data_IF_680438525460
#
_entry.id   IF_680438525460
#
_cell.length_a   1.000
_cell.length_b   1.000
_cell.length_c   1.000
_cell.angle_alpha   90.00
_cell.angle_beta   90.00
_cell.angle_gamma   90.00
#
_symmetry.space_group_name_H-M   'P 1'
#
loop_
_entity.id
_entity.type
_entity.pdbx_description
1 polymer ?
#
# COMPACT_ATOMS: atom_id res chain seq x y z
N UNK A 1 11.98 5.41 25.65
CA UNK A 1 12.30 5.10 24.07
C UNK A 1 11.18 6.14 23.86
N UNK A 2 11.56 6.00 22.57
CA UNK A 2 10.70 6.88 21.66
C UNK A 2 9.75 6.49 20.82
N UNK A 3 8.32 6.74 20.80
CA UNK A 3 7.43 5.96 20.02
C UNK A 3 7.35 6.41 18.75
N UNK A 4 7.25 5.52 18.01
CA UNK A 4 6.58 5.46 16.88
C UNK A 4 5.21 6.13 16.11
N UNK A 5 5.22 7.44 15.98
CA UNK A 5 4.33 8.24 15.47
C UNK A 5 3.27 8.31 14.03
N UNK A 6 2.71 7.19 13.84
CA UNK A 6 1.75 7.68 12.45
C UNK A 6 0.74 8.77 12.36
N UNK A 7 1.22 9.16 11.11
CA UNK A 7 0.13 10.34 11.05
C UNK A 7 0.12 10.75 8.86
N UNK A 8 -1.43 10.92 8.72
CA UNK A 8 -1.69 11.60 7.81
C UNK A 8 -0.69 12.57 7.16
N UNK A 9 -0.36 12.14 5.75
CA UNK A 9 0.68 12.63 4.94
C UNK A 9 0.02 13.33 3.97
N UNK A 10 -0.26 14.57 4.05
CA UNK A 10 -1.36 15.12 3.00
C UNK A 10 -0.23 15.57 1.71
N UNK A 11 1.01 15.76 1.78
CA UNK A 11 2.24 15.79 1.08
C UNK A 11 2.68 14.60 0.43
N UNK A 12 1.78 13.79 -0.23
CA UNK A 12 2.21 12.44 -0.83
C UNK A 12 3.71 12.13 -1.29
N UNK A 13 3.84 13.24 -2.16
CA UNK A 13 5.24 13.35 -2.94
C UNK A 13 6.19 12.95 -1.43
N UNK A 14 6.12 13.63 -0.87
CA UNK A 14 7.00 13.52 0.80
C UNK A 14 7.29 12.33 0.97
N UNK A 15 7.05 11.29 0.52
CA UNK A 15 7.37 9.83 0.70
C UNK A 15 8.33 9.33 -0.84
N UNK A 16 7.82 9.89 -1.64
CA UNK A 16 8.39 9.29 -3.13
C UNK A 16 9.82 9.17 -2.61
N UNK A 17 11.04 9.62 -1.82
CA UNK A 17 12.45 8.67 -1.72
C UNK A 17 11.95 7.57 -1.34
N UNK A 18 11.16 7.20 -0.31
CA UNK A 18 10.93 5.89 0.44
C UNK A 18 10.69 4.74 -0.47
N UNK A 19 9.50 5.04 -1.18
CA UNK A 19 9.01 4.16 -2.10
C UNK A 19 9.81 3.54 -3.13
N UNK A 20 10.60 4.43 -3.62
CA UNK A 20 12.01 4.47 -4.92
C UNK A 20 13.02 3.45 -4.30
N UNK A 21 13.77 4.11 -3.00
CA UNK A 21 14.66 3.29 -2.53
C UNK A 21 14.15 1.53 -1.81
N UNK A 22 12.99 1.46 -1.59
CA UNK A 22 12.31 0.27 -1.32
C UNK A 22 11.47 -0.48 -2.85
N UNK A 23 12.76 -0.21 -3.45
CA UNK A 23 12.33 -0.93 -5.06
C UNK A 23 10.92 -0.57 -5.58
N UNK A 24 10.03 0.30 -5.22
CA UNK A 24 8.99 0.42 -6.00
C UNK A 24 8.76 1.09 -7.08
N UNK A 25 8.44 0.45 -8.31
CA UNK A 25 8.19 1.28 -9.05
C UNK A 25 7.38 2.66 -9.25
N UNK A 26 8.44 3.93 -8.97
CA UNK A 26 7.70 5.04 -8.74
C UNK A 26 8.49 6.21 -9.80
N UNK A 27 7.16 6.67 -10.85
CA UNK A 27 7.94 7.20 -11.89
C UNK A 27 7.78 9.04 -11.52
N UNK A 28 8.37 9.79 -12.67
CA UNK A 28 8.40 11.25 -12.18
C UNK A 28 6.44 11.40 -12.44
N UNK A 29 6.28 12.39 -11.67
CA UNK A 29 4.32 12.89 -11.64
C UNK A 29 3.53 11.71 -10.79
N UNK A 30 4.03 10.82 -10.34
CA UNK A 30 3.11 9.43 -10.07
C UNK A 30 1.96 9.76 -9.32
N UNK A 31 2.00 10.95 -8.36
CA UNK A 31 0.76 11.74 -7.82
C UNK A 31 -0.07 12.23 -8.49
N UNK A 32 0.15 12.59 -10.17
CA UNK A 32 -0.97 12.68 -11.11
C UNK A 32 -1.78 11.23 -12.04
N UNK A 33 -0.64 10.45 -11.92
CA UNK A 33 -0.79 9.37 -12.54
C UNK A 33 -2.16 8.06 -11.70
N UNK A 34 -1.65 8.27 -10.45
CA UNK A 34 -2.10 7.00 -9.43
C UNK A 34 -3.17 7.81 -8.58
N UNK A 35 -3.63 8.85 -8.52
CA UNK A 35 -4.20 9.78 -7.97
C UNK A 35 -4.90 9.32 -6.62
N UNK A 36 -3.61 9.69 -5.38
CA UNK A 36 -3.63 9.13 -4.44
C UNK A 36 -4.61 10.47 -3.27
N UNK A 37 -5.28 9.42 -2.68
CA UNK A 37 -6.37 10.20 -2.09
C UNK A 37 -6.14 9.82 -0.34
N UNK A 38 -5.20 9.05 0.09
CA UNK A 38 -4.45 9.12 1.43
C UNK A 38 -3.37 8.36 1.57
N UNK A 39 -2.25 9.11 1.97
CA UNK A 39 -0.86 8.55 2.36
C UNK A 39 -1.17 8.50 4.37
N UNK A 40 -0.02 8.05 4.73
CA UNK A 40 0.51 7.65 6.33
C UNK A 40 1.50 6.94 5.67
N UNK A 41 2.26 8.23 7.06
CA UNK A 41 3.71 7.49 7.63
C UNK A 41 3.90 7.62 8.53
N UNK A 42 5.14 6.40 9.01
CA UNK A 42 5.52 6.21 10.60
C UNK A 42 6.80 6.48 10.37
N UNK A 43 6.79 7.61 11.82
CA UNK A 43 8.37 8.24 11.93
C UNK A 43 8.52 7.87 13.26
N UNK A 44 9.86 8.13 13.73
CA UNK A 44 10.40 8.28 15.04
C UNK A 44 11.44 9.12 15.13
N UNK A 45 11.27 10.13 15.70
CA UNK A 45 12.43 11.08 16.25
C UNK A 45 12.52 11.64 14.78
N UNK A 46 11.36 12.27 13.88
CA UNK A 46 11.18 12.96 12.54
C UNK A 46 12.07 11.72 11.68
N UNK A 47 12.20 10.88 11.93
CA UNK A 47 13.36 9.82 10.60
C UNK A 47 11.94 9.03 9.97
N UNK A 48 11.44 9.08 8.85
CA UNK A 48 10.92 8.25 7.71
C UNK A 48 11.02 6.64 7.90
N UNK A 49 10.39 5.82 8.86
CA UNK A 49 10.24 4.71 8.93
C UNK A 49 9.62 3.61 8.09
N UNK A 50 8.44 3.95 7.52
CA UNK A 50 7.51 3.54 6.77
C UNK A 50 6.72 4.11 6.38
N UNK A 51 5.75 3.67 5.36
CA UNK A 51 4.28 4.78 4.46
C UNK A 51 3.71 3.46 4.22
N UNK A 52 2.43 4.45 3.50
CA UNK A 52 1.65 3.64 2.83
C UNK A 52 0.65 4.53 1.91
N UNK A 53 0.21 4.32 0.61
CA UNK A 53 -0.32 5.16 0.01
C UNK A 53 -1.80 4.42 -0.90
N UNK A 54 -2.84 5.15 -0.28
CA UNK A 54 -4.12 4.27 -1.28
C UNK A 54 -4.70 5.21 -2.14
N UNK A 55 -4.55 4.73 -3.55
CA UNK A 55 -4.93 5.22 -4.60
C UNK A 55 -6.14 4.93 -5.15
N UNK A 56 -6.49 6.06 -5.92
CA UNK A 56 -8.23 5.41 -6.67
C UNK A 56 -8.00 5.45 -8.28
N UNK A 57 -8.13 4.12 -8.37
CA UNK A 57 -7.93 3.38 -9.69
C UNK A 57 -9.01 2.73 -10.14
N UNK A 58 -9.37 2.57 -11.61
CA UNK A 58 -10.26 1.89 -11.80
C UNK A 58 -12.04 1.97 -10.89
N UNK A 59 -11.99 2.72 -10.75
CA UNK A 59 -13.35 3.33 -9.52
C UNK A 59 -12.90 2.07 -8.06
N UNK A 60 -11.91 1.62 -8.23
CA UNK A 60 -11.18 1.17 -6.65
C UNK A 60 -10.85 2.05 -5.87
N UNK A 61 -10.49 1.42 -4.80
CA UNK A 61 -9.50 2.10 -3.63
C UNK A 61 -8.52 1.07 -3.77
N UNK A 62 -7.00 1.18 -3.99
CA UNK A 62 -6.20 0.90 -4.21
C UNK A 62 -5.15 1.25 -3.42
N UNK A 63 -4.57 -0.18 -2.49
CA UNK A 63 -3.27 0.55 -1.52
C UNK A 63 -2.19 0.31 -2.43
N UNK A 64 -1.65 1.29 -3.25
CA UNK A 64 -1.24 1.36 -4.23
C UNK A 64 0.50 1.14 -3.55
N UNK A 65 1.21 1.52 -2.40
CA UNK A 65 2.30 1.53 -2.00
C UNK A 65 2.13 1.42 -0.77
N UNK A 66 3.29 0.37 -0.17
CA UNK A 66 3.34 0.06 1.11
C UNK A 66 4.80 -0.20 1.66
N UNK A 67 6.19 0.87 2.04
CA UNK A 67 7.45 0.28 2.09
C UNK A 67 7.34 0.35 3.92
N UNK A 68 8.29 0.03 4.01
CA UNK A 68 9.25 0.07 5.57
C UNK A 68 10.43 -0.22 5.23
N UNK A 69 10.90 0.72 5.82
CA UNK A 69 12.76 0.34 6.24
C UNK A 69 13.38 -1.05 6.33
N UNK A 70 14.69 -1.10 5.79
CA UNK A 70 14.74 -3.10 6.22
C UNK A 70 15.08 -2.54 7.76
N UNK A 71 16.28 -1.66 8.24
CA UNK A 71 16.29 -2.02 9.38
C UNK A 71 15.51 -2.02 11.11
N UNK A 72 14.01 -1.94 10.23
CA UNK A 72 12.77 -2.05 11.10
C UNK A 72 11.81 -2.70 10.86
N UNK A 73 11.63 -3.43 9.75
CA UNK A 73 11.10 -4.85 9.84
C UNK A 73 10.86 -5.58 10.43
N UNK A 74 9.60 -6.53 10.56
CA UNK A 74 9.21 -7.62 11.31
C UNK A 74 8.89 -6.76 13.05
N UNK A 75 9.42 -5.66 13.26
CA UNK A 75 8.36 -4.26 14.17
C UNK A 75 6.59 -4.37 14.77
N UNK A 76 5.97 -4.65 13.14
CA UNK A 76 4.87 -4.79 13.09
C UNK A 76 4.05 -2.94 12.35
N UNK A 77 4.97 -2.37 11.88
CA UNK A 77 5.11 -1.03 11.19
C UNK A 77 3.93 -1.52 10.14
N UNK A 78 4.74 -2.51 9.41
CA UNK A 78 3.93 -2.33 7.92
C UNK A 78 2.54 -3.23 8.19
N UNK A 79 1.98 -3.92 9.38
CA UNK A 79 0.68 -4.20 9.64
C UNK A 79 -0.10 -3.39 10.25
N UNK A 80 0.79 -2.23 10.97
CA UNK A 80 0.09 -0.89 11.29
C UNK A 80 -0.71 -0.31 10.33
N UNK A 81 -0.03 0.28 9.53
CA UNK A 81 0.07 1.11 8.30
C UNK A 81 -0.78 0.33 7.57
N UNK A 82 -1.03 -0.77 7.04
CA UNK A 82 -2.09 -1.44 6.41
C UNK A 82 -3.67 -1.39 7.17
N UNK A 83 -3.70 -1.33 8.84
CA UNK A 83 -4.52 -0.94 9.29
C UNK A 83 -5.06 -0.20 9.29
N UNK A 84 -4.42 1.06 9.09
CA UNK A 84 -4.76 2.38 9.20
C UNK A 84 -5.56 3.04 7.97
N UNK A 85 -4.80 2.26 6.90
CA UNK A 85 -5.25 2.46 5.65
C UNK A 85 -7.01 1.60 5.54
N UNK A 86 -6.94 0.49 6.04
CA UNK A 86 -8.31 -0.02 6.56
C UNK A 86 -9.13 0.87 6.80
N UNK A 87 -9.04 1.13 7.72
CA UNK A 87 -9.37 2.17 9.44
C UNK A 87 -9.94 3.67 8.13
N UNK A 88 -9.12 4.07 7.26
CA UNK A 88 -9.45 4.91 6.45
C UNK A 88 -10.24 5.07 5.21
N UNK A 89 -10.56 3.31 4.61
CA UNK A 89 -11.73 2.82 3.51
C UNK A 89 -12.54 3.03 4.57
N UNK A 90 -12.94 2.52 5.45
CA UNK A 90 -14.08 2.21 6.22
C UNK A 90 -14.38 3.87 6.80
N UNK A 91 -14.12 4.55 6.94
CA UNK A 91 -14.23 6.04 7.71
C UNK A 91 -14.63 6.80 6.50
N UNK A 92 -14.27 6.58 5.08
CA UNK A 92 -15.12 6.97 3.75
C UNK A 92 -16.48 6.11 3.20
N UNK A 93 -16.95 5.33 3.49
CA UNK A 93 -17.96 4.04 3.32
C UNK A 93 -17.67 3.23 2.34
N UNK A 94 -16.08 3.04 2.06
CA UNK A 94 -15.77 2.30 1.19
C UNK A 94 -15.78 0.44 1.40
N UNK A 95 -16.27 -0.17 0.32
CA UNK A 95 -16.83 -1.61 1.24
C UNK A 95 -15.26 -2.44 0.45
N UNK A 96 -14.12 -2.27 0.25
CA UNK A 96 -13.07 -3.03 -0.60
C UNK A 96 -11.72 -2.19 -0.50
N UNK A 97 -10.74 -2.57 -0.06
CA UNK A 97 -9.28 -1.95 -0.44
C UNK A 97 -8.57 -3.07 -1.47
N UNK A 98 -8.32 -2.62 -2.18
CA UNK A 98 -7.54 -3.89 -3.54
C UNK A 98 -6.06 -3.54 -3.48
N UNK A 99 -5.32 -4.38 -4.24
CA UNK A 99 -3.90 -3.75 -4.20
C UNK A 99 -3.43 -5.36 -5.31
N UNK A 100 -1.74 -5.41 -5.54
CA UNK A 100 -1.42 -6.25 -6.50
C UNK A 100 -0.27 -6.35 -5.37
N UNK A 101 -0.15 -7.62 -4.80
CA UNK A 101 1.29 -7.85 -3.76
C UNK A 101 2.10 -8.84 -4.59
N UNK A 102 3.37 -8.62 -3.85
CA UNK A 102 4.79 -9.35 -4.70
C UNK A 102 4.66 -10.36 -3.89
N UNK A 103 4.37 -9.75 -2.02
CA UNK A 103 4.47 -10.86 -1.21
C UNK A 103 2.95 -10.91 -0.29
N UNK A 104 2.48 -11.44 -1.73
CA UNK A 104 0.97 -11.71 -1.06
C UNK A 104 0.52 -12.67 0.60
N UNK A 105 1.44 -13.49 0.78
CA UNK A 105 1.06 -13.93 2.49
C UNK A 105 1.64 -12.80 3.28
N UNK A 106 2.12 -12.02 3.40
CA UNK A 106 1.60 -10.78 4.30
C UNK A 106 0.90 -10.10 4.45
N UNK A 107 0.17 -10.02 3.29
CA UNK A 107 -1.98 -9.81 3.43
C UNK A 107 -2.52 -10.76 3.22
N UNK A 108 -2.19 -12.01 2.81
CA UNK A 108 -2.86 -13.01 3.64
C UNK A 108 -3.35 -13.21 5.32
N UNK A 109 -2.36 -13.09 5.53
CA UNK A 109 -2.27 -13.07 7.21
C UNK A 109 -3.20 -11.79 8.35
N UNK A 110 -3.31 -10.99 7.33
CA UNK A 110 -3.87 -10.14 7.40
C UNK A 110 -5.60 -10.18 7.02
N UNK A 111 -5.56 -11.46 6.82
CA UNK A 111 -7.19 -11.34 5.98
C UNK A 111 -7.80 -11.57 4.35
N UNK A 112 -6.34 -10.63 3.62
CA UNK A 112 -6.36 -10.49 2.28
C UNK A 112 -6.82 -11.68 1.77
N UNK A 113 -7.65 -11.44 0.72
CA UNK A 113 -7.86 -12.88 -0.33
C UNK A 113 -7.61 -12.64 -1.95
N UNK A 114 -7.05 -13.67 -1.81
CA UNK A 114 -6.70 -13.70 -3.84
C UNK A 114 -8.14 -13.47 -4.51
N UNK A 115 -8.00 -12.67 -5.66
CA UNK A 115 -9.14 -12.26 -6.65
C UNK A 115 -8.76 -12.95 -7.93
N UNK A 116 -9.69 -13.16 -8.81
CA UNK A 116 -9.17 -13.72 -9.94
C UNK A 116 -9.63 -12.45 -10.82
N UNK A 117 -10.24 -11.11 -10.50
CA UNK A 117 -9.96 -9.86 -10.84
C UNK A 117 -8.70 -9.18 -11.64
N UNK A 118 -8.30 -9.51 -12.46
CA UNK A 118 -6.92 -9.43 -12.96
C UNK A 118 -6.72 -7.88 -13.69
N UNK A 119 -7.55 -6.58 -13.14
CA UNK A 119 -7.47 -5.55 -13.60
C UNK A 119 -6.68 -4.58 -13.60
N UNK A 120 -5.79 -4.82 -11.70
CA UNK A 120 -4.75 -3.91 -11.26
C UNK A 120 -2.97 -4.95 -11.84
N UNK A 121 -3.17 -5.97 -12.46
CA UNK A 121 -1.87 -6.70 -13.29
C UNK A 121 -2.12 -6.75 -14.39
N UNK A 122 -2.76 -5.75 -15.01
CA UNK A 122 -3.01 -5.32 -16.63
C UNK A 122 -1.75 -4.67 -16.89
N UNK A 123 -1.11 -4.08 -16.27
CA UNK A 123 -0.16 -3.74 -16.58
C UNK A 123 0.98 -4.21 -16.26
N UNK A 124 1.14 -5.22 -15.36
CA UNK A 124 2.15 -6.31 -15.32
C UNK A 124 1.73 -7.95 -15.92
N UNK A 125 1.04 -7.58 -16.86
CA UNK A 125 0.91 -8.71 -17.76
C UNK A 125 1.58 -8.26 -19.31
N UNK A 126 2.14 -7.28 -19.14
CA UNK A 126 2.80 -6.49 -20.61
C UNK A 126 4.62 -6.36 -19.65
N UNK A 127 4.28 -6.74 -18.59
CA UNK A 127 6.10 -6.74 -17.92
C UNK A 127 7.35 -7.87 -18.44
N UNK A 128 7.56 -7.26 -19.11
CA UNK A 128 9.06 -8.38 -19.43
C UNK A 128 9.10 -9.46 -18.25
N UNK A 129 9.40 -8.63 -17.18
CA UNK A 129 9.52 -9.93 -16.08
C UNK A 129 8.49 -10.62 -15.13
N UNK A 130 7.25 -10.77 -15.34
CA UNK A 130 6.26 -11.29 -15.24
C UNK A 130 5.57 -12.33 -15.63
N UNK A 131 6.18 -13.56 -13.84
CA UNK A 131 6.26 -14.63 -14.17
C UNK A 131 7.46 -15.45 -13.49
N UNK A 132 8.70 -14.43 -14.23
CA UNK A 132 9.86 -14.48 -14.08
C UNK A 132 10.54 -14.11 -12.71
N UNK A 133 10.57 -12.95 -12.78
CA UNK A 133 11.27 -12.20 -11.48
C UNK A 133 9.77 -11.79 -10.90
N UNK A 134 9.29 -11.47 -11.25
CA UNK A 134 8.31 -11.03 -10.56
C UNK A 134 6.84 -11.54 -10.98
N UNK A 135 5.69 -12.19 -9.59
CA UNK A 135 4.67 -12.71 -10.10
C UNK A 135 3.50 -12.05 -9.07
N UNK A 136 3.25 -11.04 -9.25
CA UNK A 136 2.58 -10.21 -8.45
C UNK A 136 1.21 -11.02 -8.30
N UNK A 137 0.68 -11.02 -7.21
CA UNK A 137 -0.39 -11.26 -7.19
C UNK A 137 -1.81 -10.10 -6.77
N UNK A 138 -3.58 -10.68 -7.22
CA UNK A 138 -4.18 -9.72 -6.85
C UNK A 138 -4.87 -10.10 -5.56
N UNK A 139 -5.03 -9.13 -4.93
CA UNK A 139 -5.62 -9.36 -3.71
C UNK A 139 -6.90 -8.22 -3.07
N UNK A 140 -7.53 -8.49 -2.20
CA UNK A 140 -8.82 -7.70 -2.09
C UNK A 140 -9.14 -8.24 -0.13
N UNK A 141 -9.02 -7.04 0.21
CA UNK A 141 -9.03 -6.84 1.79
C UNK A 141 -11.39 -6.35 1.45
N UNK A 142 -11.91 -7.25 2.31
CA UNK A 142 -13.78 -6.75 1.93
C UNK A 142 -13.55 -6.44 3.33
N UNK A 143 -14.26 -5.12 3.31
CA UNK A 143 -14.50 -4.74 4.77
C UNK A 143 -16.22 -4.74 5.10
N UNK A 144 -16.07 -5.74 6.50
CA UNK A 144 -17.73 -5.75 6.65
C UNK A 144 -18.25 -4.86 7.12
N UNK A 145 -19.48 -4.57 6.79
CA UNK A 145 -20.52 -3.50 7.41
C UNK A 145 -20.67 -3.59 8.60
N UNK A 146 -20.47 -2.70 9.44
CA UNK A 146 -20.59 -2.35 11.23
C UNK A 146 -22.44 -2.39 11.17
N UNK A 147 -23.03 -3.46 11.33
CA UNK A 147 -24.26 -3.10 11.57
C UNK A 147 -24.37 -2.48 12.78
#
# INVERSE_FOLDING_TARGET
MDKIVYAEEKEHENLTELYRTSGLEIGEGWTEVCHPVFSISARQDGMLLGAATVSRRFRRLVLDYLAVEIPVRGLGIGKKLTELCLDYVRGIGGSALWLAAREPEFYKRLHARETEDAALLADCLRCPDYGKDCAPKELVFYLKETS
#
